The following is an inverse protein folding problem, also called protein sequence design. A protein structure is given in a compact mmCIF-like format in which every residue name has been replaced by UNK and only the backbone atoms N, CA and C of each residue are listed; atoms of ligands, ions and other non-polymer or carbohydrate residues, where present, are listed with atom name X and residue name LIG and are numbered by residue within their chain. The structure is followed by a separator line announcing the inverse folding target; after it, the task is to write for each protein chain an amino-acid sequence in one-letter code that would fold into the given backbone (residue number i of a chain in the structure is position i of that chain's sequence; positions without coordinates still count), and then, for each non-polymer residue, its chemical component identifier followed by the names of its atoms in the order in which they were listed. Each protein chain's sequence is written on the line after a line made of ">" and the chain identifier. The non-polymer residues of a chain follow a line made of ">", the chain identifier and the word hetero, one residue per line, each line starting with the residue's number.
data_IF_599072348277
#
_entry.id   IF_599072348277
#
_cell.length_a   1.000
_cell.length_b   1.000
_cell.length_c   1.000
_cell.angle_alpha   90.00
_cell.angle_beta   90.00
_cell.angle_gamma   90.00
#
_symmetry.space_group_name_H-M   'P 1'
#
loop_
_entity.id
_entity.type
_entity.pdbx_description
1 polymer ?
#
# COMPACT_ATOMS: atom_id res chain seq x y z
N UNK A 1 -8.80 6.92 16.11
CA UNK A 1 -7.48 6.53 15.26
C UNK A 1 -7.51 5.16 15.44
N UNK A 2 -7.05 4.69 14.65
CA UNK A 2 -6.86 2.96 14.67
C UNK A 2 -5.55 3.02 14.84
N UNK A 3 -4.37 3.47 16.20
CA UNK A 3 -2.91 2.88 15.91
C UNK A 3 -3.18 1.75 16.89
N UNK A 4 -4.21 1.10 17.90
CA UNK A 4 -3.89 0.23 18.69
C UNK A 4 -3.94 -1.54 18.14
N UNK A 5 -4.23 -1.35 16.62
CA UNK A 5 -4.31 -2.61 15.88
C UNK A 5 -3.41 -2.98 14.64
N UNK A 6 -2.44 -1.87 14.78
CA UNK A 6 -1.31 -2.14 14.01
C UNK A 6 -0.33 -3.46 14.27
N UNK A 7 -0.04 -4.79 13.51
CA UNK A 7 0.94 -5.68 13.85
C UNK A 7 -0.28 -6.52 14.48
N UNK A 8 -1.33 -6.59 14.18
CA UNK A 8 -2.17 -8.06 14.48
C UNK A 8 -2.73 -8.59 13.23
N UNK A 9 -1.89 -8.19 11.93
CA UNK A 9 -1.76 -8.89 10.56
C UNK A 9 -3.45 -8.77 9.47
N UNK A 10 -4.36 -7.36 10.33
CA UNK A 10 -5.63 -7.28 10.12
C UNK A 10 -4.91 -6.38 8.39
N UNK A 11 -4.11 -5.87 8.26
CA UNK A 11 -3.97 -5.00 7.54
C UNK A 11 -3.62 -6.15 5.99
N UNK A 12 -3.33 -7.33 6.18
CA UNK A 12 -2.56 -8.27 5.75
C UNK A 12 -3.51 -8.50 5.51
N UNK A 13 -5.00 -9.47 6.28
CA UNK A 13 -5.88 -10.40 5.93
C UNK A 13 -6.90 -9.68 4.79
N UNK A 14 -6.93 -8.35 5.28
CA UNK A 14 -7.39 -7.31 4.23
C UNK A 14 -7.07 -7.24 2.83
N UNK A 15 -5.72 -7.02 2.73
CA UNK A 15 -4.97 -7.16 1.28
C UNK A 15 -5.18 -8.68 0.76
N UNK A 16 -4.95 -9.54 1.25
CA UNK A 16 -4.54 -10.53 0.98
C UNK A 16 -6.69 -11.07 0.28
N UNK A 17 -7.48 -10.71 1.07
CA UNK A 17 -8.99 -10.98 0.59
C UNK A 17 -9.19 -10.21 -0.63
N UNK A 18 -8.64 -8.92 -0.84
CA UNK A 18 -8.76 -8.21 -2.04
C UNK A 18 -8.29 -8.27 -3.31
N UNK A 19 -7.00 -9.00 -2.97
CA UNK A 19 -6.57 -9.68 -4.47
C UNK A 19 -7.08 -10.74 -4.70
N UNK A 20 -7.69 -11.65 -4.00
CA UNK A 20 -8.80 -12.63 -3.97
C UNK A 20 -9.65 -12.64 -4.61
N UNK A 21 -10.38 -11.15 -4.32
CA UNK A 21 -11.77 -10.76 -5.26
C UNK A 21 -11.47 -10.57 -6.42
N UNK A 22 -9.82 -9.88 -6.65
CA UNK A 22 -9.25 -9.21 -8.48
C UNK A 22 -9.44 -10.59 -9.21
N UNK A 23 -9.01 -11.57 -8.53
CA UNK A 23 -8.92 -12.99 -9.40
C UNK A 23 -10.15 -13.03 -9.53
N UNK A 24 -10.83 -13.52 -8.92
CA UNK A 24 -12.60 -14.17 -9.03
C UNK A 24 -13.12 -13.14 -10.33
N UNK A 25 -13.12 -11.80 -10.48
CA UNK A 25 -13.61 -10.67 -10.92
C UNK A 25 -12.70 -10.48 -12.16
N UNK A 26 -11.34 -11.36 -12.21
CA UNK A 26 -10.41 -11.05 -13.70
C UNK A 26 -10.51 -9.22 -13.65
N UNK A 27 -9.93 -8.88 -12.58
CA UNK A 27 -9.47 -7.56 -12.66
C UNK A 27 -8.35 -7.68 -13.28
N UNK A 28 -7.71 -6.79 -13.87
CA UNK A 28 -6.59 -6.67 -14.92
C UNK A 28 -5.95 -5.79 -14.46
N UNK A 29 -6.15 -4.72 -13.80
CA UNK A 29 -5.04 -3.73 -12.98
C UNK A 29 -5.54 -3.17 -11.62
N UNK A 30 -4.52 -3.39 -10.77
CA UNK A 30 -4.91 -3.18 -9.49
C UNK A 30 -3.43 -1.72 -9.32
N UNK A 31 -3.94 -0.92 -8.22
CA UNK A 31 -2.49 -0.49 -7.90
C UNK A 31 -2.90 0.43 -6.69
N UNK A 32 -1.61 0.38 -5.61
CA UNK A 32 -1.18 0.90 -4.10
C UNK A 32 -0.12 1.94 -4.22
N UNK A 33 -0.46 2.72 -3.54
CA UNK A 33 0.43 3.29 -3.33
C UNK A 33 0.82 3.49 -1.87
N UNK A 34 2.43 3.62 -1.78
CA UNK A 34 3.08 3.99 -0.30
C UNK A 34 4.12 4.68 -0.80
N UNK A 35 4.67 5.08 0.72
CA UNK A 35 5.94 5.80 0.75
C UNK A 35 7.29 4.87 0.52
N UNK A 36 8.22 4.67 -0.02
CA UNK A 36 9.61 3.42 -0.27
C UNK A 36 10.11 3.22 1.21
N UNK A 37 9.85 4.62 2.24
CA UNK A 37 10.67 3.82 3.82
C UNK A 37 9.16 3.13 4.31
N UNK A 38 8.28 3.16 4.30
CA UNK A 38 7.19 1.66 5.04
C UNK A 38 7.29 0.76 4.34
N UNK A 39 8.59 0.56 4.84
CA UNK A 39 9.23 -1.16 4.66
C UNK A 39 7.89 -2.63 4.76
N UNK A 40 7.17 -1.81 6.10
CA UNK A 40 6.08 -3.28 6.22
C UNK A 40 4.92 -2.93 5.02
N UNK A 41 4.96 -1.98 4.49
CA UNK A 41 3.99 -1.97 3.19
C UNK A 41 4.53 -2.31 1.80
N UNK A 42 5.49 -1.88 2.34
CA UNK A 42 6.52 -2.86 0.59
C UNK A 42 5.56 -4.46 0.80
N UNK A 43 6.66 -4.91 1.89
CA UNK A 43 6.76 -6.25 2.48
C UNK A 43 5.69 -7.17 2.15
N UNK A 44 4.61 -6.34 2.48
CA UNK A 44 2.90 -6.86 2.89
C UNK A 44 2.39 -7.05 0.93
N UNK A 45 2.72 -5.75 0.37
CA UNK A 45 2.13 -5.78 -1.18
C UNK A 45 2.87 -6.96 -2.00
N UNK A 46 4.32 -6.66 -1.46
CA UNK A 46 5.35 -7.96 -3.13
C UNK A 46 4.50 -9.09 -2.47
N UNK A 47 4.51 -9.86 -1.28
CA UNK A 47 3.89 -10.63 -0.33
C UNK A 47 2.90 -11.56 -1.37
N UNK A 48 2.08 -10.81 -1.69
CA UNK A 48 0.59 -11.17 -2.46
C UNK A 48 0.23 -10.60 -4.36
N UNK A 49 1.49 -10.27 -4.62
CA UNK A 49 1.48 -10.37 -6.05
C UNK A 49 1.77 -9.16 -6.59
N UNK A 50 1.76 -7.76 -6.08
CA UNK A 50 2.36 -6.58 -6.13
C UNK A 50 3.48 -6.40 -6.66
N UNK A 51 4.11 -5.70 -7.45
CA UNK A 51 5.44 -5.54 -8.41
C UNK A 51 6.00 -4.08 -8.03
N UNK A 52 6.97 -3.34 -7.96
CA UNK A 52 6.96 -1.54 -7.68
C UNK A 52 6.83 -1.63 -9.47
N UNK A 53 6.23 -0.57 -9.49
CA UNK A 53 6.47 0.57 -11.19
C UNK A 53 7.22 1.01 -11.22
N UNK A 54 7.36 2.12 -12.26
CA UNK A 54 8.74 3.08 -12.39
C UNK A 54 6.84 4.71 -12.80
N UNK A 55 6.22 4.62 -12.06
CA UNK A 55 5.34 5.81 -11.94
C UNK A 55 5.76 7.23 -11.89
N UNK A 56 6.49 8.45 -12.17
CA UNK A 56 6.46 9.44 -11.99
C UNK A 56 5.48 10.13 -11.14
N UNK A 57 5.76 10.14 -9.26
CA UNK A 57 5.39 10.56 -8.71
C UNK A 57 5.88 12.12 -8.01
N UNK A 58 4.62 13.42 -8.60
CA UNK A 58 5.21 14.31 -8.30
C UNK A 58 4.25 14.63 -6.81
N UNK A 59 5.17 15.47 -5.36
CA UNK A 59 4.67 16.09 -4.10
C UNK A 59 4.84 17.24 -3.85
N UNK A 60 3.77 18.30 -3.98
CA UNK A 60 4.26 19.83 -3.70
C UNK A 60 3.97 19.97 -2.24
N UNK A 61 5.34 19.69 -1.41
CA UNK A 61 4.81 20.08 0.09
C UNK A 61 5.15 21.59 0.70
N UNK A 62 4.09 22.23 0.89
CA UNK A 62 4.63 23.67 1.35
C UNK A 62 5.80 23.79 2.42
N UNK A 63 6.81 24.26 2.41
CA UNK A 63 7.52 24.67 3.57
C UNK A 63 6.61 25.60 4.13
N UNK A 64 6.41 24.59 6.03
CA UNK A 64 6.62 25.43 7.11
C UNK A 64 7.17 27.08 7.21
N UNK A 65 6.57 27.66 7.09
CA UNK A 65 7.16 29.15 7.81
C UNK A 65 8.03 28.95 8.86
N UNK A 66 9.40 29.10 8.77
CA UNK A 66 10.56 28.61 9.55
C UNK A 66 10.30 29.91 10.94
N UNK A 67 9.43 29.09 11.76
CA UNK A 67 8.91 29.60 12.90
C UNK A 67 10.91 30.50 13.58
#
# INVERSE_FOLDING_TARGET
>A
MAEGHRGRGIGEMLVRQAVRVFAEHRVTLAYVWTRPDNEAAVKLYTSVGFEPNRQLVMTWYPTEPNS
#
